data_IF_492710314878
#
_entry.id   IF_492710314878
#
_cell.length_a   1.000
_cell.length_b   1.000
_cell.length_c   1.000
_cell.angle_alpha   90.00
_cell.angle_beta   90.00
_cell.angle_gamma   90.00
#
_symmetry.space_group_name_H-M   'P 1'
#
loop_
_entity.id
_entity.type
_entity.pdbx_description
1 polymer ?
#
# COMPACT_ATOMS: atom_id res chain seq x y z
N UNK A 1 32.65 -1.17 20.25
CA UNK A 1 31.13 -1.02 20.65
C UNK A 1 30.90 -0.96 19.44
N UNK A 2 30.71 0.68 18.70
CA UNK A 2 30.29 1.05 17.67
C UNK A 2 30.16 0.05 16.25
N UNK A 3 32.03 -0.31 16.13
CA UNK A 3 31.97 -1.25 14.75
C UNK A 3 31.33 -2.11 15.16
N UNK A 4 31.44 -3.21 16.50
CA UNK A 4 30.93 -4.41 16.77
C UNK A 4 29.61 -4.33 16.02
N UNK A 5 28.58 -3.41 16.47
CA UNK A 5 27.22 -3.22 16.56
C UNK A 5 27.31 -3.27 14.70
N UNK A 6 27.87 -2.67 14.39
CA UNK A 6 27.69 -2.32 12.78
C UNK A 6 27.84 -3.91 11.95
N UNK A 7 28.91 -4.35 12.06
CA UNK A 7 28.74 -5.76 11.55
C UNK A 7 27.86 -6.56 12.13
N UNK A 8 27.55 -6.42 13.17
CA UNK A 8 26.38 -7.17 13.88
C UNK A 8 25.10 -6.99 13.09
N UNK A 9 24.71 -5.61 13.07
CA UNK A 9 23.64 -5.18 12.39
C UNK A 9 23.03 -5.52 10.77
N UNK A 10 24.76 -4.97 9.94
CA UNK A 10 24.37 -5.48 8.64
C UNK A 10 24.49 -7.06 8.49
N UNK A 11 25.14 -8.10 9.34
CA UNK A 11 24.91 -9.26 9.58
C UNK A 11 23.75 -9.61 9.76
N UNK A 12 22.77 -9.36 10.57
CA UNK A 12 21.74 -9.58 10.59
C UNK A 12 20.28 -8.79 10.39
N UNK A 13 20.44 -7.62 9.51
CA UNK A 13 19.87 -7.13 8.48
C UNK A 13 19.57 -7.98 7.31
N UNK A 14 18.19 -8.64 7.18
CA UNK A 14 18.16 -9.48 5.94
C UNK A 14 17.02 -9.13 5.41
N UNK A 15 16.22 -7.29 5.20
CA UNK A 15 15.98 -6.93 4.24
C UNK A 15 17.01 -6.45 2.51
N UNK A 16 15.88 -6.57 1.87
CA UNK A 16 16.47 -6.64 0.19
C UNK A 16 16.57 -4.98 0.08
N UNK A 17 17.77 -4.79 -0.44
CA UNK A 17 18.59 -3.24 -0.43
C UNK A 17 18.10 -2.89 -1.92
N UNK A 18 17.42 -3.99 -2.87
CA UNK A 18 16.78 -3.57 -3.95
C UNK A 18 15.40 -2.57 -3.83
N UNK A 19 14.54 -2.96 -3.23
CA UNK A 19 14.13 -2.26 -2.32
C UNK A 19 13.79 -1.08 -1.77
N UNK A 20 13.80 0.00 -2.67
CA UNK A 20 13.78 1.53 -2.41
C UNK A 20 13.66 2.12 -0.80
N UNK A 21 12.35 1.15 -0.34
CA UNK A 21 11.46 1.84 1.13
C UNK A 21 12.33 0.94 2.27
N UNK A 22 13.27 -0.41 1.60
CA UNK A 22 13.64 -0.79 2.70
C UNK A 22 15.41 -0.87 2.96
N UNK A 23 15.60 -0.18 1.57
CA UNK A 23 16.89 0.40 1.78
C UNK A 23 16.99 1.74 2.71
N UNK A 24 15.60 2.63 2.49
CA UNK A 24 15.12 3.81 3.55
C UNK A 24 15.35 3.69 4.68
N UNK A 25 14.72 2.21 4.88
CA UNK A 25 14.59 1.49 6.35
C UNK A 25 16.01 1.70 7.39
N UNK A 26 16.67 0.62 6.38
CA UNK A 26 18.00 0.41 6.84
C UNK A 26 19.17 2.14 6.93
N UNK A 27 18.87 2.37 5.91
CA UNK A 27 19.14 4.12 6.33
C UNK A 27 19.30 4.64 7.54
N UNK A 28 18.18 4.90 8.33
CA UNK A 28 17.47 5.27 9.34
C UNK A 28 19.00 5.04 10.40
N UNK A 29 19.07 3.47 10.19
CA UNK A 29 20.13 2.86 11.30
C UNK A 29 20.99 3.45 11.37
N UNK A 30 21.45 4.15 10.03
CA UNK A 30 22.96 4.92 10.01
C UNK A 30 23.03 5.70 10.91
N UNK A 31 22.57 6.61 11.63
CA UNK A 31 22.98 7.05 12.75
C UNK A 31 23.98 7.27 13.66
N UNK A 32 23.74 5.91 13.93
CA UNK A 32 24.75 5.00 14.58
C UNK A 32 26.48 5.11 13.98
N UNK A 33 26.62 4.63 13.01
CA UNK A 33 27.87 5.27 12.28
C UNK A 33 27.92 6.62 11.96
N UNK A 34 27.12 7.27 12.08
CA UNK A 34 27.58 8.99 11.59
C UNK A 34 27.93 9.31 12.88
N UNK A 35 27.65 9.23 14.48
CA UNK A 35 28.48 9.42 15.36
C UNK A 35 29.74 9.26 15.15
N UNK A 36 29.84 8.07 15.02
CA UNK A 36 31.63 7.62 14.61
C UNK A 36 32.04 8.51 13.59
N UNK A 37 31.58 9.08 12.64
CA UNK A 37 32.06 9.80 12.40
C UNK A 37 32.41 11.02 12.48
N UNK A 38 31.20 11.63 12.98
CA UNK A 38 31.58 13.33 13.53
C UNK A 38 32.50 13.42 14.67
N UNK A 39 32.88 11.86 15.61
CA UNK A 39 34.36 12.39 16.03
C UNK A 39 35.35 12.61 15.66
N UNK A 40 35.42 11.31 14.69
CA UNK A 40 36.62 11.39 13.85
C UNK A 40 37.20 13.01 13.30
N UNK A 41 35.89 12.98 12.49
CA UNK A 41 35.89 14.53 11.82
C UNK A 41 36.13 15.92 12.61
N UNK A 42 35.76 15.82 13.87
CA UNK A 42 35.79 16.84 15.20
C UNK A 42 37.21 16.41 15.55
N UNK A 43 37.63 15.22 15.79
CA UNK A 43 39.32 15.32 16.23
C UNK A 43 40.53 15.55 14.98
N UNK A 44 39.70 14.75 13.80
CA UNK A 44 41.26 15.39 12.46
C UNK A 44 40.74 17.06 12.63
N UNK A 45 39.81 17.47 12.50
CA UNK A 45 39.46 19.12 12.39
C UNK A 45 40.31 19.98 13.59
N UNK A 46 40.14 18.99 15.02
CA UNK A 46 40.87 19.65 15.81
C UNK A 46 42.52 19.83 15.20
N UNK A 47 43.08 18.72 15.32
CA UNK A 47 44.19 18.44 15.09
C UNK A 47 44.78 19.19 13.47
N UNK A 48 44.36 19.05 12.89
CA UNK A 48 44.61 20.11 11.61
C UNK A 48 44.34 21.61 11.64
N UNK A 49 43.65 22.39 12.91
CA UNK A 49 43.84 23.34 13.39
C UNK A 49 45.10 23.70 14.04
N UNK A 50 45.63 22.94 15.03
CA UNK A 50 46.38 22.54 15.57
C UNK A 50 47.90 22.60 15.05
N UNK A 51 47.60 21.94 13.73
CA UNK A 51 48.61 21.57 12.98
C UNK A 51 48.55 23.44 12.10
N UNK A 52 47.91 23.73 11.05
CA UNK A 52 48.17 25.22 10.55
C UNK A 52 48.71 26.19 11.63
N UNK A 53 48.18 26.09 13.02
CA UNK A 53 48.83 26.95 14.40
C UNK A 53 49.78 27.15 13.67
N UNK A 54 50.99 26.43 13.68
CA UNK A 54 52.40 26.37 13.48
C UNK A 54 52.84 27.32 12.07
N UNK A 55 52.04 27.11 11.43
CA UNK A 55 52.68 27.97 10.23
C UNK A 55 51.93 29.29 9.63
N UNK A 56 50.57 29.61 10.25
CA UNK A 56 49.77 30.69 10.24
C UNK A 56 49.28 31.36 11.31
N UNK A 57 48.99 32.81 11.11
CA UNK A 57 48.52 33.30 11.94
C UNK A 57 47.77 33.34 12.41
N UNK A 58 46.50 33.87 14.05
CA UNK A 58 45.67 33.56 14.59
C UNK A 58 44.27 33.95 13.84
N UNK A 59 44.61 34.95 13.22
CA UNK A 59 43.61 35.70 11.97
C UNK A 59 43.17 35.20 10.96
N UNK A 60 43.93 34.29 10.39
CA UNK A 60 43.77 33.52 9.62
C UNK A 60 43.28 32.24 9.94
N UNK A 61 43.40 31.81 10.96
CA UNK A 61 42.37 30.85 11.72
C UNK A 61 41.46 30.64 12.42
N UNK A 62 41.29 31.99 12.58
CA UNK A 62 39.82 32.80 12.92
C UNK A 62 38.71 32.60 11.72
N UNK A 63 39.67 33.01 10.59
CA UNK A 63 38.66 33.39 9.48
C UNK A 63 38.50 31.71 9.04
N UNK A 64 39.22 30.51 8.73
CA UNK A 64 39.25 29.38 8.69
C UNK A 64 37.71 28.81 9.31
N UNK A 65 38.04 28.90 10.51
CA UNK A 65 36.77 28.23 11.71
C UNK A 65 35.48 28.72 11.57
N UNK A 66 35.60 30.26 11.12
CA UNK A 66 34.21 31.38 10.55
C UNK A 66 33.45 30.44 9.30
N UNK A 67 34.55 30.08 8.50
CA UNK A 67 34.46 29.55 7.28
C UNK A 67 33.65 27.98 7.14
N UNK A 68 34.39 26.88 8.00
CA UNK A 68 34.10 25.94 8.41
C UNK A 68 32.68 25.92 8.78
N UNK A 69 32.00 27.22 10.02
CA UNK A 69 31.28 27.15 10.53
C UNK A 69 29.70 27.75 9.58
N UNK A 70 30.08 28.68 8.64
CA UNK A 70 29.18 28.98 7.25
C UNK A 70 28.93 28.25 6.63
N UNK A 71 29.82 27.20 6.20
CA UNK A 71 29.66 25.71 5.37
C UNK A 71 28.49 25.21 5.85
N UNK A 72 28.89 24.58 7.00
CA UNK A 72 28.24 24.14 7.51
C UNK A 72 26.64 24.83 8.13
N UNK A 73 26.48 25.60 8.25
CA UNK A 73 24.89 26.49 8.04
C UNK A 73 24.09 26.16 7.06
N UNK A 74 25.60 26.89 5.63
CA UNK A 74 24.79 26.54 4.60
C UNK A 74 24.53 25.44 3.91
N UNK A 75 25.26 24.35 4.67
CA UNK A 75 24.75 23.23 4.26
C UNK A 75 23.03 22.56 4.82
N UNK A 76 23.26 23.48 6.22
CA UNK A 76 21.97 23.31 7.09
C UNK A 76 20.61 23.62 6.16
N UNK A 77 21.04 25.10 5.73
CA UNK A 77 20.20 25.70 5.13
C UNK A 77 19.70 24.91 4.08
N UNK A 78 20.38 24.67 2.96
CA UNK A 78 20.61 23.87 1.85
C UNK A 78 19.59 22.38 1.65
N UNK A 79 19.21 21.74 2.82
CA UNK A 79 18.99 20.71 2.73
C UNK A 79 17.55 20.64 4.03
N UNK A 80 17.31 21.92 4.58
CA UNK A 80 16.38 21.83 5.19
C UNK A 80 15.06 21.92 4.61
N UNK A 81 14.66 22.91 3.46
CA UNK A 81 13.53 21.87 3.28
C UNK A 81 12.99 20.69 2.73
N UNK A 82 14.16 19.69 2.32
CA UNK A 82 14.42 18.16 2.12
C UNK A 82 13.93 17.59 3.85
N UNK A 83 14.20 18.13 4.89
CA UNK A 83 14.24 17.25 6.14
C UNK A 83 12.94 18.01 6.99
N UNK A 84 12.09 19.20 5.95
CA UNK A 84 11.21 19.94 6.62
C UNK A 84 9.75 19.11 6.41
N UNK A 85 9.26 18.38 7.61
CA UNK A 85 7.88 17.36 7.04
C UNK A 85 6.65 17.83 8.35
N UNK A 86 6.55 19.29 8.34
CA UNK A 86 5.83 19.85 9.08
C UNK A 86 4.71 20.40 8.33
N UNK A 87 4.43 20.06 6.96
CA UNK A 87 3.65 20.07 6.26
C UNK A 87 3.28 18.81 5.55
N UNK A 88 3.55 17.76 6.11
CA UNK A 88 3.52 16.36 5.24
C UNK A 88 2.38 16.06 5.99
N UNK A 89 0.81 15.57 5.83
CA UNK A 89 -0.10 14.91 5.73
C UNK A 89 -0.22 13.77 5.39
N UNK A 90 0.22 13.69 4.43
CA UNK A 90 0.12 12.17 3.37
C UNK A 90 -0.47 10.88 4.06
N UNK A 91 0.80 10.82 4.60
CA UNK A 91 0.63 9.20 5.70
C UNK A 91 -0.89 9.06 6.63
N UNK A 92 -0.79 10.66 7.42
CA UNK A 92 -2.58 11.04 8.12
C UNK A 92 -3.18 11.01 7.25
N UNK A 93 -3.91 11.48 6.14
CA UNK A 93 -4.42 11.51 4.68
C UNK A 93 -4.88 10.29 5.12
N UNK A 94 -3.94 9.66 4.10
CA UNK A 94 -3.96 7.81 4.01
C UNK A 94 -5.06 7.09 4.79
N UNK A 95 -4.25 6.98 5.84
CA UNK A 95 -5.10 6.32 7.12
C UNK A 95 -6.71 7.14 7.28
N UNK A 96 -6.88 7.96 7.64
CA UNK A 96 -8.00 8.72 7.54
C UNK A 96 -9.31 8.24 6.12
N UNK A 97 -8.67 8.35 5.47
CA UNK A 97 -9.43 7.98 4.05
C UNK A 97 -9.69 6.57 4.32
N UNK A 98 -8.58 5.36 4.97
CA UNK A 98 -9.02 4.14 4.97
C UNK A 98 -9.93 4.12 5.99
N UNK A 99 -9.64 4.62 6.85
CA UNK A 99 -10.67 4.47 7.89
C UNK A 99 -12.25 4.73 7.89
N UNK A 100 -11.94 6.13 7.14
CA UNK A 100 -13.98 6.55 6.52
C UNK A 100 -14.35 5.64 5.61
N UNK A 101 -13.66 4.60 4.66
CA UNK A 101 -14.38 3.88 4.06
C UNK A 101 -14.93 2.79 4.81
N UNK A 102 -14.31 2.14 6.37
CA UNK A 102 -15.10 1.03 7.21
C UNK A 102 -16.46 1.30 7.46
N UNK A 103 -17.37 0.75 7.64
CA UNK A 103 -18.60 0.88 8.64
C UNK A 103 -18.29 1.13 10.14
N UNK A 104 -19.27 1.68 10.14
CA UNK A 104 -19.78 1.93 12.03
C UNK A 104 -19.25 0.52 12.71
N UNK A 105 -18.51 0.40 13.72
CA UNK A 105 -18.14 -0.58 14.99
C UNK A 105 -17.77 -2.20 14.45
N UNK A 106 -17.36 -1.90 13.42
CA UNK A 106 -16.69 -2.93 12.59
C UNK A 106 -14.98 -3.01 13.24
N UNK A 107 -15.04 -4.21 12.76
CA UNK A 107 -13.28 -4.57 13.56
C UNK A 107 -12.17 -4.91 11.96
N UNK A 108 -11.25 -3.87 12.41
CA UNK A 108 -10.33 -4.20 11.28
C UNK A 108 -8.56 -4.55 11.70
N UNK A 109 -8.39 -5.50 10.81
CA UNK A 109 -6.97 -6.38 11.13
C UNK A 109 -6.07 -5.59 10.19
N UNK A 110 -4.99 -4.94 10.87
CA UNK A 110 -3.96 -3.88 10.63
C UNK A 110 -2.61 -5.06 10.18
N UNK A 111 -1.91 -4.66 9.06
CA UNK A 111 -0.40 -5.80 9.02
C UNK A 111 0.72 -4.26 8.27
N UNK A 112 1.76 -5.03 8.52
CA UNK A 112 2.76 -3.95 8.15
C UNK A 112 2.70 -2.85 8.87
N UNK A 113 3.88 -2.12 8.83
CA UNK A 113 4.15 -0.71 9.50
C UNK A 113 3.13 0.37 9.01
N UNK A 114 2.54 0.22 7.74
CA UNK A 114 2.21 1.68 7.61
C UNK A 114 0.13 1.47 8.35
N UNK A 115 -0.01 0.51 8.48
CA UNK A 115 -1.62 0.18 8.88
C UNK A 115 -1.51 0.16 10.10
N UNK A 116 -0.24 -0.64 10.53
CA UNK A 116 -0.39 -1.26 12.20
C UNK A 116 0.46 -0.08 12.88
N UNK A 117 0.86 1.10 12.57
CA UNK A 117 1.10 2.25 13.29
C UNK A 117 0.45 3.43 12.79
N UNK A 118 -0.17 3.68 12.08
CA UNK A 118 -0.81 5.42 11.60
C UNK A 118 -2.17 5.03 12.30
N UNK A 119 -2.90 3.67 11.99
CA UNK A 119 -4.54 4.08 12.15
C UNK A 119 -4.79 3.52 13.69
N UNK A 120 -3.92 3.04 14.61
CA UNK A 120 -4.32 3.03 16.06
C UNK A 120 -3.49 4.19 16.30
N UNK A 121 -2.52 5.05 16.04
CA UNK A 121 -2.20 6.26 16.51
C UNK A 121 -3.19 6.80 16.25
N UNK A 122 -3.97 7.35 15.13
CA UNK A 122 -5.27 8.24 15.05
C UNK A 122 -6.03 7.75 15.80
N UNK A 123 -6.88 6.54 16.62
CA UNK A 123 -7.78 6.16 17.34
C UNK A 123 -7.12 6.44 18.65
N UNK A 124 -6.00 6.22 19.23
CA UNK A 124 -5.40 6.15 20.63
C UNK A 124 -5.06 7.98 20.71
N UNK A 125 -4.51 8.61 20.07
CA UNK A 125 -3.65 10.22 19.86
C UNK A 125 -5.05 10.85 19.58
N UNK A 126 -5.52 10.55 18.83
CA UNK A 126 -6.03 11.83 18.10
C UNK A 126 -7.70 11.42 18.22
N UNK A 127 -8.13 10.10 18.93
CA UNK A 127 -9.72 10.13 19.34
C UNK A 127 -10.26 9.64 17.86
N UNK A 128 -9.95 9.72 17.03
CA UNK A 128 -10.44 9.42 15.47
C UNK A 128 -11.09 8.25 15.09
N UNK A 129 -12.23 7.65 14.85
CA UNK A 129 -12.99 6.29 14.85
C UNK A 129 -12.79 5.80 16.03
N UNK A 130 -13.33 5.86 17.09
CA UNK A 130 -13.25 5.36 18.14
C UNK A 130 -14.23 4.32 18.36
N UNK A 131 -14.97 3.96 17.40
CA UNK A 131 -16.05 3.03 17.27
C UNK A 131 -15.45 1.65 16.60
N UNK A 132 -13.76 1.90 16.08
CA UNK A 132 -13.03 1.08 15.31
C UNK A 132 -12.77 -0.26 16.04
N UNK A 133 -13.00 -1.57 15.74
CA UNK A 133 -12.17 -2.42 16.77
C UNK A 133 -10.92 -3.01 16.33
N UNK A 134 -9.50 -2.22 16.31
CA UNK A 134 -8.41 -2.20 15.13
C UNK A 134 -8.04 -3.55 16.07
N UNK A 135 -7.40 -4.48 15.52
CA UNK A 135 -6.67 -5.29 15.65
C UNK A 135 -5.22 -5.97 14.72
N UNK A 136 -3.97 -5.73 15.22
CA UNK A 136 -2.44 -6.06 14.76
C UNK A 136 -2.49 -7.52 14.45
N UNK A 137 -2.50 -8.32 13.84
CA UNK A 137 -2.17 -9.34 12.84
C UNK A 137 -0.90 -10.13 13.55
N UNK A 138 0.13 -9.44 13.03
CA UNK A 138 1.17 -9.80 13.65
C UNK A 138 1.76 -9.86 15.23
N UNK A 139 0.95 -8.69 15.75
CA UNK A 139 0.88 -8.89 17.29
C UNK A 139 -0.35 -9.90 17.89
N UNK A 140 -0.66 -10.38 17.38
CA UNK A 140 -1.86 -11.82 17.74
C UNK A 140 -0.82 -12.93 18.13
N UNK A 141 0.05 -13.12 17.26
CA UNK A 141 1.17 -14.39 17.08
C UNK A 141 2.10 -14.49 18.62
N UNK A 142 1.80 -13.46 19.53
CA UNK A 142 2.49 -13.56 20.68
C UNK A 142 1.58 -14.00 21.83
N UNK A 143 1.77 -14.43 22.58
CA UNK A 143 1.34 -15.20 23.95
C UNK A 143 0.44 -13.99 24.86
N UNK A 144 0.77 -12.71 24.91
CA UNK A 144 0.26 -11.69 25.46
C UNK A 144 -0.85 -10.76 24.66
N UNK A 145 -0.96 -11.20 23.51
CA UNK A 145 -1.54 -10.20 22.94
C UNK A 145 -2.99 -10.52 22.87
N UNK A 146 -3.55 -11.65 22.50
CA UNK A 146 -4.68 -12.59 22.92
C UNK A 146 -5.66 -12.19 23.98
N UNK A 147 -4.84 -12.28 25.22
CA UNK A 147 -5.57 -12.19 26.53
C UNK A 147 -5.48 -10.63 27.07
N UNK A 148 -4.68 -9.88 26.06
CA UNK A 148 -4.92 -7.78 26.40
C UNK A 148 -6.23 -8.02 25.55
N UNK A 149 -6.36 -8.41 23.95
CA UNK A 149 -7.40 -8.00 22.94
C UNK A 149 -8.39 -8.84 23.97
N UNK A 150 -9.02 -9.93 24.87
CA UNK A 150 -10.03 -10.14 24.76
C UNK A 150 -10.71 -9.27 26.26
N UNK A 151 -9.83 -8.61 26.95
CA UNK A 151 -10.25 -7.70 28.26
C UNK A 151 -10.35 -6.39 27.62
N UNK A 152 -9.88 -5.96 26.41
CA UNK A 152 -9.92 -4.66 25.75
C UNK A 152 -11.33 -4.73 24.99
N UNK A 153 -11.55 -5.74 23.70
CA UNK A 153 -12.39 -5.73 23.26
C UNK A 153 -13.65 -6.72 23.77
N UNK A 154 -14.47 -6.24 24.22
CA UNK A 154 -15.27 -7.49 24.64
C UNK A 154 -16.26 -7.56 23.96
N UNK A 155 -16.61 -7.15 22.93
CA UNK A 155 -17.29 -7.48 21.96
C UNK A 155 -17.32 -8.41 20.98
N UNK A 156 -15.98 -9.22 20.87
CA UNK A 156 -14.87 -10.02 19.84
C UNK A 156 -14.77 -10.59 20.99
N UNK A 157 -15.34 -12.20 20.15
CA UNK A 157 -14.65 -13.41 20.62
C UNK A 157 -13.56 -13.92 20.45
N UNK A 158 -12.64 -14.43 20.92
CA UNK A 158 -11.28 -15.06 20.37
C UNK A 158 -11.48 -16.63 21.04
N UNK A 159 -11.36 -17.41 20.22
CA UNK A 159 -11.79 -19.47 20.38
C UNK A 159 -10.46 -19.60 21.09
N UNK A 160 -9.14 -19.19 21.39
CA UNK A 160 -8.21 -19.52 22.31
C UNK A 160 -7.13 -18.45 22.49
N UNK A 161 -6.44 -19.24 23.06
CA UNK A 161 -5.56 -17.79 23.84
C UNK A 161 -4.38 -17.05 22.70
N UNK A 162 -4.21 -17.60 21.49
CA UNK A 162 -3.05 -17.14 20.84
C UNK A 162 -3.46 -17.54 19.29
N UNK A 163 -3.44 -16.77 18.45
CA UNK A 163 -3.48 -16.67 16.91
C UNK A 163 -2.21 -17.54 16.12
N UNK A 164 -2.62 -18.72 15.55
CA UNK A 164 -1.60 -19.21 14.53
C UNK A 164 -2.63 -20.01 13.34
N UNK A 165 -1.42 -20.22 12.66
CA UNK A 165 -1.94 -21.27 11.44
C UNK A 165 -2.39 -22.36 11.60
N UNK A 166 -2.49 -23.26 13.08
CA UNK A 166 -2.79 -24.49 13.02
C UNK A 166 -3.78 -23.90 14.61
N UNK A 167 -4.96 -24.86 14.28
CA UNK A 167 -6.07 -24.81 15.29
C UNK A 167 -5.81 -25.66 16.65
N UNK A 168 -5.32 -25.35 17.38
CA UNK A 168 -4.97 -26.49 18.70
C UNK A 168 -6.25 -26.03 20.03
N UNK A 169 -5.69 -26.90 20.89
CA UNK A 169 -6.23 -26.44 22.08
C UNK A 169 -6.47 -25.28 23.02
N UNK A 170 -5.12 -24.29 22.30
CA UNK A 170 -4.45 -23.28 23.05
C UNK A 170 -4.52 -22.04 21.95
N UNK A 171 -4.42 -23.01 20.69
CA UNK A 171 -4.64 -21.58 19.29
C UNK A 171 -5.94 -21.81 18.50
N UNK A 172 -5.91 -20.89 17.78
CA UNK A 172 -7.11 -20.51 16.76
C UNK A 172 -6.45 -20.04 15.62
N UNK A 173 -7.05 -20.69 14.52
CA UNK A 173 -7.61 -20.16 12.94
C UNK A 173 -7.70 -18.67 12.87
N UNK A 174 -7.30 -17.92 12.03
CA UNK A 174 -8.15 -16.60 11.27
C UNK A 174 -9.66 -17.45 10.63
N UNK A 175 -9.91 -18.18 9.88
CA UNK A 175 -11.27 -18.66 9.83
C UNK A 175 -11.95 -19.27 11.12
N UNK A 176 -11.75 -19.78 12.23
CA UNK A 176 -12.19 -20.09 13.51
C UNK A 176 -12.52 -19.12 14.31
N UNK A 177 -11.69 -17.62 14.08
CA UNK A 177 -11.95 -16.57 14.52
C UNK A 177 -12.92 -15.83 13.64
N UNK A 178 -13.36 -16.03 12.43
CA UNK A 178 -14.21 -15.34 11.50
C UNK A 178 -15.41 -15.77 11.86
N UNK A 179 -15.69 -17.50 11.59
CA UNK A 179 -16.84 -17.73 12.28
C UNK A 179 -17.53 -17.89 13.24
N UNK A 180 -16.97 -17.70 14.64
CA UNK A 180 -17.19 -17.11 15.69
C UNK A 180 -17.90 -15.97 15.83
N UNK A 181 -17.56 -14.92 15.08
CA UNK A 181 -17.66 -13.67 15.18
C UNK A 181 -18.98 -13.21 14.09
N UNK A 182 -18.70 -13.81 12.81
CA UNK A 182 -19.17 -13.30 11.72
C UNK A 182 -20.63 -14.30 11.33
N UNK A 183 -20.66 -15.02 11.81
CA UNK A 183 -21.92 -16.48 11.80
C UNK A 183 -22.93 -16.19 12.73
N UNK A 184 -21.66 -16.32 14.26
CA UNK A 184 -22.55 -16.74 15.60
C UNK A 184 -22.84 -15.57 16.16
N UNK A 185 -22.44 -14.15 15.66
CA UNK A 185 -23.03 -13.22 16.30
C UNK A 185 -23.33 -12.25 15.44
N UNK A 186 -24.75 -12.67 14.99
CA UNK A 186 -25.48 -11.60 14.29
C UNK A 186 -25.43 -9.89 14.19
N UNK A 187 -24.53 -9.37 15.05
CA UNK A 187 -24.66 -7.84 15.12
C UNK A 187 -23.28 -7.27 15.21
N UNK A 188 -22.31 -8.15 14.87
CA UNK A 188 -21.00 -8.11 13.88
C UNK A 188 -20.93 -7.57 12.26
N UNK A 189 -20.89 -6.13 12.86
CA UNK A 189 -21.20 -4.99 11.21
C UNK A 189 -20.00 -5.41 9.77
N UNK A 190 -18.95 -5.97 10.42
CA UNK A 190 -17.95 -6.57 9.55
C UNK A 190 -16.98 -6.99 10.12
N UNK A 191 -15.75 -8.01 9.45
CA UNK A 191 -14.68 -7.98 9.76
C UNK A 191 -13.55 -7.61 8.29
N UNK A 192 -12.54 -6.53 8.82
CA UNK A 192 -12.04 -6.21 7.55
C UNK A 192 -10.40 -6.65 7.70
N UNK A 193 -9.63 -6.22 6.72
CA UNK A 193 -8.29 -6.45 6.79
C UNK A 193 -7.48 -5.85 5.63
N UNK A 194 -6.55 -4.60 5.97
CA UNK A 194 -6.13 -3.61 5.01
C UNK A 194 -4.54 -3.88 4.97
N UNK A 195 -4.35 -3.95 3.40
CA UNK A 195 -3.12 -3.91 2.64
C UNK A 195 -3.21 -5.87 2.60
N UNK A 196 -4.03 -6.36 2.91
CA UNK A 196 -4.39 -7.72 2.38
C UNK A 196 -3.73 -8.45 3.76
N UNK A 197 -4.44 -9.76 3.83
CA UNK A 197 -3.91 -10.87 4.72
C UNK A 197 -2.42 -11.31 4.46
N UNK A 198 -1.78 -11.63 5.47
CA UNK A 198 -0.80 -12.28 5.72
C UNK A 198 -0.60 -13.20 4.84
N UNK A 199 0.14 -13.68 3.58
CA UNK A 199 0.29 -14.29 2.61
C UNK A 199 0.33 -15.71 2.93
N UNK A 200 1.08 -16.56 4.43
CA UNK A 200 0.73 -17.55 4.88
C UNK A 200 -1.08 -18.22 5.52
N UNK A 201 -1.46 -16.83 5.54
CA UNK A 201 -2.92 -17.34 6.52
C UNK A 201 -3.76 -17.49 4.78
N UNK A 202 -3.93 -19.27 4.80
CA UNK A 202 -5.31 -19.52 3.85
C UNK A 202 -6.27 -19.54 4.48
N UNK A 203 -6.06 -19.98 5.96
CA UNK A 203 -7.45 -20.55 6.89
C UNK A 203 -8.63 -20.12 6.19
N UNK A 204 -8.93 -18.69 6.34
CA UNK A 204 -10.29 -18.05 5.74
C UNK A 204 -10.41 -18.54 4.72
N UNK A 205 -9.88 -18.96 3.62
CA UNK A 205 -10.19 -19.13 1.98
C UNK A 205 -11.38 -20.92 2.41
N UNK A 206 -11.25 -21.22 3.47
CA UNK A 206 -12.39 -21.81 3.61
C UNK A 206 -13.85 -22.05 3.43
N UNK A 207 -14.03 -20.15 4.25
CA UNK A 207 -15.62 -20.43 4.30
C UNK A 207 -15.65 -18.83 4.03
N UNK A 208 -14.63 -17.93 3.84
CA UNK A 208 -14.92 -16.56 3.38
C UNK A 208 -13.81 -16.78 1.90
N UNK A 209 -14.44 -14.86 1.60
CA UNK A 209 -13.41 -14.62 -0.06
C UNK A 209 -13.13 -12.71 0.56
N UNK A 210 -11.97 -12.58 0.25
CA UNK A 210 -11.22 -11.03 0.66
C UNK A 210 -12.59 -10.34 -0.81
N UNK A 211 -13.16 -9.62 -0.29
CA UNK A 211 -14.50 -8.29 -1.50
C UNK A 211 -13.85 -6.79 -1.06
N UNK A 212 -13.02 -6.62 -1.90
CA UNK A 212 -12.03 -5.06 -2.09
C UNK A 212 -13.05 -4.20 -1.42
N UNK A 213 -12.44 -3.53 -0.86
CA UNK A 213 -13.19 -2.02 -0.28
C UNK A 213 -12.02 -0.99 0.15
N UNK A 214 -11.72 -0.41 -1.28
CA UNK A 214 -10.52 0.28 -1.60
C UNK A 214 -9.12 -0.64 -1.09
N UNK A 215 -8.56 0.04 -0.39
CA UNK A 215 -7.32 -0.59 0.29
C UNK A 215 -7.33 -1.60 1.44
N UNK A 216 -8.81 -1.46 2.04
CA UNK A 216 -8.92 -3.02 2.61
C UNK A 216 -9.97 -3.83 1.65
N UNK A 217 -10.13 -5.12 2.73
CA UNK A 217 -11.05 -5.95 2.04
C UNK A 217 -11.83 -6.68 2.88
N UNK A 218 -13.01 -7.41 3.16
CA UNK A 218 -14.25 -7.70 4.03
C UNK A 218 -13.78 -9.50 3.95
N UNK A 219 -13.75 -9.62 4.68
CA UNK A 219 -13.81 -11.22 4.96
C UNK A 219 -15.66 -11.23 4.57
N UNK A 220 -15.96 -11.59 3.24
CA UNK A 220 -17.11 -11.91 3.26
C UNK A 220 -17.66 -13.38 2.95
N UNK A 221 -18.31 -14.02 3.09
CA UNK A 221 -19.17 -15.65 3.50
C UNK A 221 -19.32 -15.74 2.58
N UNK A 222 -18.32 -17.30 1.88
CA UNK A 222 -18.55 -17.83 0.53
C UNK A 222 -20.47 -18.07 -0.08
N UNK A 223 -20.71 -18.20 1.02
CA UNK A 223 -22.34 -18.86 1.03
C UNK A 223 -23.38 -17.19 0.97
N UNK A 224 -23.03 -16.26 0.92
CA UNK A 224 -23.65 -15.28 1.15
C UNK A 224 -24.10 -14.76 -0.69
N UNK A 225 -24.67 -14.24 -1.38
CA UNK A 225 -24.83 -13.44 -2.43
C UNK A 225 -24.22 -12.25 -2.41
N UNK A 226 -23.97 -11.65 -3.25
CA UNK A 226 -23.31 -10.35 -4.11
C UNK A 226 -24.44 -9.52 -4.37
N UNK A 227 -25.14 -8.36 -4.01
CA UNK A 227 -25.59 -7.54 -5.01
C UNK A 227 -24.37 -6.62 -5.48
N UNK A 228 -23.99 -7.07 -6.74
CA UNK A 228 -23.01 -6.46 -7.58
C UNK A 228 -23.47 -4.70 -7.80
N UNK A 229 -24.56 -4.68 -7.41
CA UNK A 229 -24.97 -3.40 -8.33
C UNK A 229 -24.49 -2.04 -6.57
N UNK A 230 -24.98 -2.80 -5.11
CA UNK A 230 -24.63 -2.10 -4.25
C UNK A 230 -23.57 -2.12 -4.14
N UNK A 231 -22.93 -2.91 -4.14
CA UNK A 231 -21.69 -3.08 -4.47
C UNK A 231 -20.56 -1.68 -5.26
N UNK A 232 -21.07 -1.62 -6.41
CA UNK A 232 -20.54 -0.90 -7.09
C UNK A 232 -20.66 0.76 -6.96
N UNK A 233 -21.79 0.65 -6.39
CA UNK A 233 -22.27 1.89 -6.39
C UNK A 233 -21.69 2.67 -4.83
N UNK A 234 -21.14 1.47 -3.55
CA UNK A 234 -21.01 2.04 -2.73
C UNK A 234 -19.34 2.07 -2.90
N UNK A 235 -18.62 1.70 -3.25
CA UNK A 235 -17.11 1.14 -3.57
C UNK A 235 -16.74 1.45 -4.72
N UNK A 236 -17.12 1.38 -6.09
CA UNK A 236 -16.64 1.44 -7.44
C UNK A 236 -15.68 2.79 -7.48
N UNK A 237 -15.90 3.49 -7.16
CA UNK A 237 -15.52 4.87 -7.13
C UNK A 237 -14.94 5.53 -5.60
N UNK A 238 -14.18 4.40 -5.36
CA UNK A 238 -13.13 5.42 -3.94
C UNK A 238 -12.21 6.00 -3.93
N UNK A 239 -11.46 7.09 -3.26
CA UNK A 239 -10.28 7.62 -3.35
C UNK A 239 -10.83 8.82 -4.34
N UNK A 240 -11.61 9.02 -4.89
CA UNK A 240 -11.60 9.82 -6.18
C UNK A 240 -11.48 11.12 -5.53
N UNK A 241 -11.56 11.60 -4.35
CA UNK A 241 -10.76 12.55 -3.43
C UNK A 241 -10.09 13.09 -2.98
N UNK A 242 -8.59 11.78 -3.47
CA UNK A 242 -7.76 12.64 -2.75
C UNK A 242 -6.72 12.83 -3.63
N UNK A 243 -5.63 13.87 -2.83
CA UNK A 243 -5.57 15.01 -3.49
C UNK A 243 -4.30 15.03 -3.76
N UNK A 244 -3.27 14.05 -3.83
CA UNK A 244 -1.82 13.61 -4.30
C UNK A 244 -1.56 13.11 -5.21
N UNK A 245 -1.22 13.74 -6.71
CA UNK A 245 -0.95 13.01 -8.22
C UNK A 245 -0.44 11.88 -7.84
N UNK A 246 -0.58 11.11 -8.87
CA UNK A 246 0.40 9.75 -8.68
C UNK A 246 1.94 10.29 -9.20
N UNK A 247 2.31 10.99 -9.61
CA UNK A 247 3.95 11.81 -9.68
C UNK A 247 4.19 12.98 -8.94
N UNK A 248 3.79 12.65 -7.37
CA UNK A 248 4.24 13.58 -6.40
C UNK A 248 5.92 12.86 -6.09
N UNK A 249 6.31 14.19 -6.25
CA UNK A 249 7.66 13.94 -5.64
C UNK A 249 8.01 13.47 -4.48
N UNK A 250 7.72 12.52 -3.58
CA UNK A 250 7.59 11.99 -2.75
C UNK A 250 8.74 11.07 -2.95
N UNK A 251 9.59 10.80 -1.43
CA UNK A 251 11.12 10.09 -2.44
C UNK A 251 10.66 8.58 -2.02
N UNK A 252 10.85 7.95 -3.08
CA UNK A 252 10.61 6.28 -2.90
C UNK A 252 10.79 5.50 -1.91
N UNK A 253 11.96 6.25 -1.19
CA UNK A 253 12.01 5.28 -0.14
C UNK A 253 11.27 6.00 1.33
N UNK A 254 10.44 6.62 1.17
CA UNK A 254 9.22 7.22 2.23
C UNK A 254 8.22 6.37 2.40
N UNK A 255 7.67 6.74 3.62
CA UNK A 255 6.34 6.07 3.86
C UNK A 255 5.44 6.82 3.14
N UNK A 256 5.35 8.08 2.74
CA UNK A 256 4.14 9.07 1.69
C UNK A 256 4.25 8.87 0.59
N UNK A 257 5.23 7.87 -0.03
CA UNK A 257 5.35 7.39 -1.18
C UNK A 257 4.53 5.85 -1.36
N UNK A 258 4.88 5.30 -0.76
CA UNK A 258 4.12 4.34 -0.37
C UNK A 258 2.42 4.01 0.02
N UNK A 259 2.58 5.38 1.17
CA UNK A 259 0.79 5.57 1.45
C UNK A 259 0.55 5.80 -0.28
N UNK A 260 0.97 7.34 -0.64
CA UNK A 260 0.17 7.66 -2.05
C UNK A 260 0.49 6.79 -3.00
N UNK A 261 1.40 5.67 -3.50
CA UNK A 261 0.65 4.28 -4.09
C UNK A 261 0.32 3.51 -3.85
N UNK A 262 -0.30 3.06 -2.52
CA UNK A 262 -0.87 2.49 -2.05
C UNK A 262 -2.93 2.72 -2.36
N UNK A 263 -3.35 4.57 -2.42
CA UNK A 263 -4.07 4.47 -2.73
C UNK A 263 -4.75 4.87 -4.03
N UNK A 264 -3.58 4.96 -4.97
CA UNK A 264 -3.45 5.04 -6.68
C UNK A 264 -4.07 3.58 -6.56
N UNK A 265 -3.39 2.53 -6.67
CA UNK A 265 -3.38 1.22 -6.86
C UNK A 265 -4.63 0.55 -6.29
N UNK A 266 -5.51 1.45 -4.99
CA UNK A 266 -6.59 1.02 -4.63
C UNK A 266 -7.85 1.75 -5.59
N UNK A 267 -7.61 2.53 -6.11
CA UNK A 267 -8.94 3.16 -7.24
C UNK A 267 -9.48 2.25 -7.96
N UNK A 268 -8.52 0.91 -8.18
CA UNK A 268 -9.33 0.05 -9.03
C UNK A 268 -9.46 -1.02 -8.81
N UNK A 269 -9.15 -1.51 -7.40
CA UNK A 269 -9.68 -2.98 -6.80
C UNK A 269 -10.75 -3.28 -7.12
N UNK A 270 -11.49 -2.50 -6.79
CA UNK A 270 -13.10 -2.92 -7.33
C UNK A 270 -13.12 -3.52 -9.14
N UNK A 271 -12.52 -2.80 -9.50
CA UNK A 271 -12.84 -2.96 -11.12
C UNK A 271 -11.87 -4.35 -11.00
N UNK A 272 -10.63 -4.70 -10.89
CA UNK A 272 -10.22 -6.11 -10.83
C UNK A 272 -10.90 -7.38 -10.51
N UNK A 273 -11.81 -7.02 -8.82
CA UNK A 273 -12.38 -8.10 -8.39
C UNK A 273 -14.05 -8.18 -9.26
N UNK A 274 -14.78 -7.44 -10.18
CA UNK A 274 -15.74 -7.22 -11.08
C UNK A 274 -14.73 -8.30 -12.59
N UNK A 275 -13.82 -8.08 -12.66
CA UNK A 275 -13.48 -8.91 -13.84
C UNK A 275 -13.08 -10.10 -13.54
N UNK A 276 -12.52 -10.55 -12.24
CA UNK A 276 -12.14 -12.18 -11.81
C UNK A 276 -13.50 -12.55 -11.59
N UNK A 277 -14.52 -11.46 -11.06
CA UNK A 277 -15.67 -12.15 -11.07
C UNK A 277 -16.49 -12.74 -12.14
N UNK A 278 -16.65 -11.95 -13.40
CA UNK A 278 -17.11 -11.98 -14.37
C UNK A 278 -16.03 -13.38 -15.11
N UNK A 279 -14.89 -13.42 -15.11
CA UNK A 279 -13.99 -14.41 -15.99
C UNK A 279 -14.28 -15.90 -15.02
N UNK A 280 -14.76 -16.10 -14.22
CA UNK A 280 -14.86 -17.22 -12.87
C UNK A 280 -16.45 -17.76 -13.44
N UNK A 281 -17.29 -16.81 -13.71
CA UNK A 281 -18.98 -16.76 -13.61
C UNK A 281 -19.26 -17.66 -14.76
N UNK A 282 -20.25 -18.61 -14.58
CA UNK A 282 -21.07 -19.97 -15.67
C UNK A 282 -21.99 -19.14 -16.12
N UNK A 283 -22.71 -18.27 -15.74
CA UNK A 283 -23.68 -17.39 -16.06
C UNK A 283 -23.30 -15.97 -17.30
N UNK A 284 -24.13 -16.24 -18.22
CA UNK A 284 -23.34 -15.70 -19.79
C UNK A 284 -24.01 -14.06 -18.48
N UNK A 285 -25.05 -13.44 -18.53
CA UNK A 285 -25.99 -12.68 -18.01
C UNK A 285 -24.90 -11.96 -16.75
N UNK A 286 -24.14 -12.79 -15.92
CA UNK A 286 -23.28 -12.45 -15.16
C UNK A 286 -22.02 -11.67 -15.30
N UNK A 287 -21.01 -12.88 -16.87
CA UNK A 287 -19.79 -12.65 -17.24
C UNK A 287 -20.33 -10.76 -17.76
N UNK A 288 -21.17 -10.67 -18.91
CA UNK A 288 -21.59 -9.47 -18.85
C UNK A 288 -21.37 -8.37 -18.08
N UNK A 289 -22.14 -8.38 -17.26
CA UNK A 289 -22.89 -7.49 -16.02
C UNK A 289 -20.98 -7.38 -15.71
N UNK A 290 -20.46 -8.42 -15.39
CA UNK A 290 -19.23 -7.97 -14.22
C UNK A 290 -18.32 -7.30 -15.62
N UNK A 291 -18.06 -7.81 -16.90
CA UNK A 291 -17.17 -6.96 -17.61
C UNK A 291 -17.49 -5.78 -17.84
N UNK A 292 -18.79 -5.20 -18.33
CA UNK A 292 -19.18 -3.94 -18.21
C UNK A 292 -19.28 -3.16 -17.01
N UNK A 293 -19.62 -3.39 -15.84
CA UNK A 293 -18.94 -3.33 -14.64
C UNK A 293 -17.33 -2.80 -14.24
N UNK A 294 -16.46 -3.83 -14.66
CA UNK A 294 -15.00 -3.54 -14.83
C UNK A 294 -14.83 -2.43 -15.75
N UNK A 295 -14.99 -2.42 -16.67
CA UNK A 295 -14.46 -1.46 -17.95
C UNK A 295 -15.09 -0.08 -17.68
N UNK A 296 -16.20 -0.01 -16.67
CA UNK A 296 -16.70 1.15 -16.85
C UNK A 296 -15.93 2.00 -15.41
N UNK A 297 -15.32 1.21 -14.78
CA UNK A 297 -14.53 2.20 -13.00
C UNK A 297 -13.33 1.95 -14.19
N UNK A 298 -12.89 1.27 -14.73
CA UNK A 298 -11.57 1.50 -15.26
C UNK A 298 -11.95 3.68 -16.24
N UNK A 299 -12.51 2.51 -17.32
CA UNK A 299 -13.10 4.22 -18.02
C UNK A 299 -13.37 5.22 -17.70
N UNK A 300 -13.87 5.55 -16.32
CA UNK A 300 -14.09 6.69 -15.23
C UNK A 300 -12.68 7.03 -15.00
N UNK A 301 -11.84 6.44 -14.43
CA UNK A 301 -10.83 6.65 -14.04
C UNK A 301 -9.89 6.77 -15.11
N UNK A 302 -9.49 6.68 -15.75
CA UNK A 302 -8.65 7.28 -16.69
C UNK A 302 -9.38 7.80 -17.70
N UNK A 303 -10.15 8.16 -17.78
CA UNK A 303 -11.07 9.35 -18.98
C UNK A 303 -10.56 10.73 -17.36
N UNK A 304 -10.84 10.56 -16.23
CA UNK A 304 -10.30 11.33 -15.25
C UNK A 304 -9.04 11.80 -15.41
N UNK A 305 -7.82 10.63 -15.52
CA UNK A 305 -6.76 11.24 -15.18
C UNK A 305 -6.02 11.61 -16.41
N UNK A 306 -5.95 11.03 -17.38
CA UNK A 306 -5.29 10.84 -19.23
C UNK A 306 -5.03 12.10 -19.14
N UNK A 307 -5.96 12.91 -19.28
CA UNK A 307 -5.35 14.89 -20.13
C UNK A 307 -5.07 15.19 -18.74
N UNK A 308 -4.64 15.22 -17.71
CA UNK A 308 -4.64 15.92 -16.32
C UNK A 308 -3.06 15.69 -15.65
N UNK A 309 -3.16 14.40 -15.08
CA UNK A 309 -1.73 13.75 -14.61
C UNK A 309 -1.57 12.96 -15.23
N UNK A 310 -0.47 11.98 -15.07
CA UNK A 310 0.14 10.62 -15.15
C UNK A 310 -0.77 9.39 -14.18
N UNK A 311 -1.09 8.07 -14.29
CA UNK A 311 -1.78 7.56 -13.62
C UNK A 311 -0.64 5.98 -13.99
N UNK A 312 -0.98 5.59 -12.90
CA UNK A 312 -0.28 3.49 -12.69
C UNK A 312 -0.24 3.29 -14.31
N UNK A 313 0.92 2.63 -14.63
CA UNK A 313 0.86 1.84 -16.19
C UNK A 313 0.36 0.76 -16.48
N UNK A 314 0.40 -0.09 -15.28
CA UNK A 314 -0.39 -1.06 -15.10
C UNK A 314 -2.00 -1.13 -15.62
N UNK A 315 -2.76 0.12 -15.28
CA UNK A 315 -3.89 0.68 -15.53
C UNK A 315 -4.21 0.34 -17.21
N UNK A 316 -3.71 0.72 -17.64
CA UNK A 316 -3.53 0.95 -19.45
C UNK A 316 -3.39 -0.87 -19.62
N UNK A 317 -2.90 -1.74 -19.15
CA UNK A 317 -2.86 -3.39 -19.64
C UNK A 317 -4.45 -3.70 -18.93
N UNK A 318 -4.90 -3.44 -17.77
CA UNK A 318 -5.84 -3.69 -17.13
C UNK A 318 -7.31 -3.17 -18.32
N UNK A 319 -7.39 -1.64 -18.35
CA UNK A 319 -8.01 -1.56 -19.24
C UNK A 319 -8.68 -2.20 -20.63
N UNK A 320 -7.34 -2.15 -21.04
CA UNK A 320 -7.40 -2.94 -22.00
C UNK A 320 -7.55 -4.49 -22.44
N UNK A 321 -7.55 -4.76 -21.61
CA UNK A 321 -7.84 -6.02 -20.79
C UNK A 321 -9.68 -5.99 -20.97
N UNK A 322 -10.27 -5.06 -20.05
CA UNK A 322 -11.61 -5.06 -19.90
C UNK A 322 -12.28 -4.64 -20.91
N UNK A 323 -11.77 -4.08 -21.77
CA UNK A 323 -12.25 -3.43 -23.18
C UNK A 323 -12.45 -4.57 -24.45
N UNK A 324 -11.17 -5.29 -24.32
CA UNK A 324 -11.44 -6.57 -25.18
C UNK A 324 -12.23 -7.86 -24.64
N UNK A 325 -12.47 -7.76 -23.20
CA UNK A 325 -13.12 -8.70 -22.99
C UNK A 325 -14.64 -8.60 -22.97
N UNK A 326 -15.10 -7.01 -22.44
CA UNK A 326 -16.50 -6.57 -22.88
C UNK A 326 -16.77 -7.01 -24.22
N UNK A 327 -16.12 -6.02 -25.83
CA UNK A 327 -15.93 -6.43 -26.65
C UNK A 327 -16.56 -7.90 -27.15
N UNK A 328 -15.61 -8.66 -26.58
CA UNK A 328 -15.95 -10.33 -27.06
C UNK A 328 -17.64 -10.70 -26.42
N UNK A 329 -17.85 -10.14 -25.31
CA UNK A 329 -19.48 -10.26 -24.88
C UNK A 329 -20.18 -9.81 -26.14
N UNK A 330 -20.72 -8.84 -26.22
CA UNK A 330 -21.09 -8.19 -27.68
C UNK A 330 -21.83 -7.40 -26.76
N UNK A 331 -21.58 -6.75 -25.64
CA UNK A 331 -22.62 -6.01 -24.72
C UNK A 331 -23.22 -4.55 -25.53
N UNK A 332 -24.46 -4.83 -25.74
CA UNK A 332 -25.31 -3.62 -26.24
C UNK A 332 -25.26 -1.99 -26.20
N UNK A 333 -24.83 -1.85 -25.13
CA UNK A 333 -25.02 -0.49 -24.82
C UNK A 333 -23.81 0.53 -25.56
N UNK A 334 -22.57 -0.09 -25.93
CA UNK A 334 -21.18 -0.03 -25.88
C UNK A 334 -20.81 -0.11 -27.21
N UNK A 335 -19.86 1.09 -28.31
CA UNK A 335 -20.13 0.50 -29.62
C UNK A 335 -18.47 0.05 -29.69
N UNK A 336 -18.79 -1.53 -29.61
CA UNK A 336 -17.40 -2.74 -30.70
C UNK A 336 -16.43 -2.35 -30.98
N UNK A 337 -16.59 -1.20 -31.83
CA UNK A 337 -15.39 -0.47 -32.54
C UNK A 337 -14.62 -0.07 -31.75
N UNK A 338 -15.32 1.18 -30.98
CA UNK A 338 -14.44 1.81 -30.19
C UNK A 338 -13.63 0.95 -29.01
N UNK A 339 -14.37 0.03 -28.16
CA UNK A 339 -13.79 -1.15 -27.20
C UNK A 339 -12.28 -1.90 -27.66
N UNK A 340 -12.67 -2.32 -29.35
CA UNK A 340 -11.64 -2.56 -29.88
C UNK A 340 -10.35 -1.72 -30.35
N UNK A 341 -10.93 -0.30 -30.54
CA UNK A 341 -9.43 0.63 -30.96
C UNK A 341 -9.29 1.00 -29.49
N UNK A 342 -9.78 1.44 -28.43
CA UNK A 342 -9.39 1.35 -27.14
C UNK A 342 -8.57 0.32 -26.56
N UNK A 343 -9.20 -0.96 -26.82
CA UNK A 343 -7.70 -1.91 -26.30
C UNK A 343 -6.87 -2.30 -27.15
N UNK A 344 -7.16 -1.77 -28.35
CA UNK A 344 -5.43 -1.43 -28.70
C UNK A 344 -4.50 -0.45 -28.64
N UNK A 345 -5.05 1.00 -28.40
CA UNK A 345 -4.03 1.68 -28.60
C UNK A 345 -3.85 2.01 -27.11
N UNK A 346 -4.28 1.32 -25.82
CA UNK A 346 -4.05 0.96 -24.15
C UNK A 346 -2.79 -0.19 -24.19
N UNK A 347 -3.00 -1.38 -24.72
CA UNK A 347 -2.20 -2.15 -24.91
C UNK A 347 -0.79 -1.56 -25.74
N UNK A 348 -0.93 -0.87 -26.68
CA UNK A 348 0.60 -0.44 -27.40
C UNK A 348 0.91 0.73 -26.40
N UNK A 349 0.43 1.63 -26.05
CA UNK A 349 0.78 2.33 -24.83
C UNK A 349 1.42 1.93 -23.76
N UNK A 350 1.14 0.53 -23.27
CA UNK A 350 1.61 -0.14 -21.94
C UNK A 350 2.77 -0.87 -22.61
N UNK A 351 2.74 -0.89 -23.74
CA UNK A 351 4.13 -2.23 -24.48
C UNK A 351 5.35 -1.37 -24.74
N UNK A 352 5.23 0.06 -24.72
CA UNK A 352 6.34 1.31 -25.16
C UNK A 352 6.45 1.52 -23.56
N UNK A 353 6.18 0.79 -22.71
CA UNK A 353 6.69 1.36 -21.16
C UNK A 353 7.97 0.85 -20.95
N UNK A 354 8.66 0.73 -19.45
CA UNK A 354 9.61 -0.17 -19.32
C UNK A 354 9.05 -1.32 -18.39
N UNK A 355 7.97 -1.20 -17.96
CA UNK A 355 6.92 -2.07 -17.42
C UNK A 355 6.74 -2.94 -17.98
N UNK A 356 6.24 -2.28 -19.37
CA UNK A 356 5.46 -3.47 -20.45
C UNK A 356 6.54 -4.60 -20.57
N UNK A 357 7.77 -3.92 -21.82
CA UNK A 357 8.60 -4.55 -22.13
C UNK A 357 9.27 -5.34 -20.88
N UNK A 358 9.07 -5.39 -19.88
CA UNK A 358 9.68 -6.65 -18.44
C UNK A 358 8.26 -7.31 -18.60
N UNK A 359 6.80 -7.16 -18.54
CA UNK A 359 5.83 -8.38 -18.47
C UNK A 359 6.48 -9.79 -19.31
N UNK A 360 5.71 -10.56 -18.28
CA UNK A 360 5.99 -12.05 -18.40
C UNK A 360 5.02 -12.52 -19.67
N UNK A 361 4.30 -11.57 -19.86
CA UNK A 361 2.98 -11.55 -21.32
C UNK A 361 2.94 -10.61 -22.39
N UNK A 362 4.44 -9.64 -22.45
CA UNK A 362 4.67 -9.24 -23.60
C UNK A 362 4.48 -9.96 -24.87
N UNK A 363 4.66 -10.65 -25.25
CA UNK A 363 4.40 -11.35 -26.46
C UNK A 363 2.70 -12.09 -26.75
N UNK A 364 2.43 -12.47 -25.69
CA UNK A 364 0.65 -12.74 -25.84
C UNK A 364 -0.36 -11.12 -26.41
N UNK A 365 0.50 -10.01 -25.39
CA UNK A 365 -0.33 -8.68 -25.56
C UNK A 365 -0.06 -8.51 -27.16
N UNK A 366 1.40 -8.80 -27.48
CA UNK A 366 1.58 -7.87 -28.97
C UNK A 366 0.80 -8.59 -29.80
N UNK A 367 0.81 -10.28 -29.54
CA UNK A 367 0.26 -10.51 -30.86
C UNK A 367 -1.33 -10.60 -30.95
N UNK A 368 -2.14 -10.69 -29.49
CA UNK A 368 -3.68 -9.84 -29.22
C UNK A 368 -3.60 -8.51 -30.66
N UNK A 369 -2.79 -7.39 -30.19
CA UNK A 369 -2.96 -6.41 -30.97
C UNK A 369 -2.87 -6.55 -32.47
N UNK A 370 -1.74 -7.25 -32.77
CA UNK A 370 -1.71 -7.77 -34.09
C UNK A 370 -2.89 -7.89 -35.11
N UNK A 371 -3.21 -9.01 -33.90
CA UNK A 371 -4.30 -9.80 -34.31
C UNK A 371 -5.60 -8.78 -34.37
N UNK A 372 -5.92 -8.35 -33.38
CA UNK A 372 -7.11 -7.15 -33.12
C UNK A 372 -6.84 -6.02 -34.83
N UNK A 373 -5.63 -5.92 -34.94
CA UNK A 373 -5.67 -4.98 -35.87
C UNK A 373 -5.71 -5.24 -37.22
N UNK A 374 -6.25 -6.79 -37.81
CA UNK A 374 -5.77 -7.58 -38.77
C UNK A 374 -7.50 -7.50 -39.14
N UNK A 375 -8.21 -8.17 -38.10
CA UNK A 375 -9.47 -8.31 -38.20
C UNK A 375 -10.29 -6.52 -37.83
N UNK A 376 -10.05 -5.55 -37.76
CA UNK A 376 -10.22 -4.24 -37.98
C UNK A 376 -10.18 -3.71 -39.76
#
# INVERSE_FOLDING_TARGET
>A
MIFTYQIFFSWRANLDVENDLYLGVIERFYMQTDIGVIIFVATGYKDLILYFKKYLNNTIIYIFKAISILLLLFWQGKNFDLCNFSNTSVVTDYAKLVMDTIPHNSTIFTHGDLSATTIPYLQLCENYRPDLKIIDMELMTYNWSVPRLKNTIKSLEFPAEQWHLRDTETTFTLNRFLKVNIFEKETTPGVYVCIGAHQEEISYQKSFFLLPIGVCHQFYPKDNDISLVSYIQKYGYLYDSWPYSYDSKFDPKSWEYIANRIIWDAKINAAIFLFNFASTSKHNEMKEKGYYSSWKIYNHHIKKYERKQPFPVFWMKNYALASFWLYRQGHVEVDGINLILESIQYFQSYLNTEEGRRDKEFYNISNLVKSLKANL
#
